data_IF_355070860971
#
_entry.id   IF_355070860971
#
_cell.length_a   1.000
_cell.length_b   1.000
_cell.length_c   1.000
_cell.angle_alpha   90.00
_cell.angle_beta   90.00
_cell.angle_gamma   90.00
#
_symmetry.space_group_name_H-M   'P 1'
#
loop_
_entity.id
_entity.type
_entity.pdbx_description
1 polymer ?
#
# COMPACT_ATOMS: atom_id res chain seq x y z
N UNK A 1 -1.94 18.76 -4.42
CA UNK A 1 -0.87 17.90 -3.58
C UNK A 1 -0.84 16.26 -3.97
N UNK A 2 0.09 15.71 -3.43
CA UNK A 2 0.04 14.03 -3.98
C UNK A 2 -0.03 13.56 -2.79
N UNK A 3 -1.20 12.85 -2.67
CA UNK A 3 -1.56 11.98 -1.40
C UNK A 3 -0.72 10.52 -1.35
N UNK A 4 -0.59 10.74 -0.25
CA UNK A 4 0.17 9.38 0.48
C UNK A 4 -0.23 8.40 1.20
N UNK A 5 -0.54 6.77 0.99
CA UNK A 5 -1.22 6.47 1.84
C UNK A 5 -0.32 4.93 2.72
N UNK A 6 -0.09 4.97 3.78
CA UNK A 6 0.62 3.60 4.23
C UNK A 6 -0.11 2.50 4.07
N UNK A 7 0.55 1.57 3.37
CA UNK A 7 -0.24 -0.06 3.59
C UNK A 7 0.49 -0.97 4.92
N UNK A 8 0.22 -1.37 5.60
CA UNK A 8 0.22 -2.11 6.80
C UNK A 8 0.19 -3.51 7.00
N UNK A 9 0.30 -4.57 7.55
CA UNK A 9 0.05 -5.85 7.39
C UNK A 9 -1.57 -5.71 8.88
N UNK A 10 -0.85 -5.25 9.98
CA UNK A 10 -1.52 -4.66 11.09
C UNK A 10 -1.60 -3.52 11.41
N UNK A 11 -2.39 -3.16 12.15
CA UNK A 11 -2.95 -1.76 12.70
C UNK A 11 -1.84 -1.69 13.67
N UNK A 12 -1.23 -2.21 14.40
CA UNK A 12 -0.14 -1.93 15.55
C UNK A 12 1.02 -2.26 14.41
N UNK A 13 1.21 -2.30 13.41
CA UNK A 13 2.56 -2.01 12.83
C UNK A 13 2.86 -0.87 12.68
N UNK A 14 2.16 0.07 12.65
CA UNK A 14 1.99 1.60 12.93
C UNK A 14 1.69 2.21 13.94
N UNK A 15 2.50 2.37 14.61
CA UNK A 15 2.11 2.92 16.51
C UNK A 15 1.59 4.50 16.35
N UNK A 16 1.44 4.95 17.45
CA UNK A 16 0.71 6.24 17.46
C UNK A 16 1.95 7.31 17.37
N UNK A 17 3.37 6.97 17.96
CA UNK A 17 4.18 7.88 17.97
C UNK A 17 4.44 8.52 16.39
N UNK A 18 3.92 7.66 15.07
CA UNK A 18 4.69 7.74 13.96
C UNK A 18 3.89 9.09 13.15
N UNK A 19 4.16 9.86 12.17
CA UNK A 19 3.38 10.68 11.60
C UNK A 19 1.76 10.23 11.45
N UNK A 20 1.05 11.19 11.51
CA UNK A 20 -0.49 11.45 10.98
C UNK A 20 -0.25 10.95 9.94
N UNK A 21 -0.78 10.28 9.20
CA UNK A 21 -0.75 9.70 7.81
C UNK A 21 -1.85 8.54 7.60
N UNK A 22 -2.31 8.80 6.61
CA UNK A 22 -3.82 8.07 5.81
C UNK A 22 -3.20 6.12 5.75
N UNK A 23 -3.19 5.68 6.85
CA UNK A 23 -2.63 3.85 7.28
C UNK A 23 -3.93 2.98 6.96
N UNK A 24 -3.78 2.48 6.01
CA UNK A 24 -4.20 1.65 5.43
C UNK A 24 -3.85 -0.19 5.72
N UNK A 25 -4.84 -1.21 6.00
CA UNK A 25 -4.45 -2.30 6.10
C UNK A 25 -4.29 -2.87 4.63
N UNK A 26 -3.08 -3.87 4.76
CA UNK A 26 -2.82 -4.56 3.35
C UNK A 26 -4.12 -5.48 3.01
N UNK A 27 -5.17 -6.12 3.83
CA UNK A 27 -6.71 -6.76 3.71
C UNK A 27 -7.45 -5.76 2.66
N UNK A 28 -7.71 -4.67 3.66
CA UNK A 28 -8.62 -3.73 3.52
C UNK A 28 -7.73 -2.66 1.96
N UNK A 29 -7.16 -2.40 1.57
CA UNK A 29 -6.16 -2.11 0.23
C UNK A 29 -6.51 -2.98 -0.67
N UNK A 30 -6.81 -4.68 -0.74
CA UNK A 30 -7.15 -5.55 -1.31
C UNK A 30 -8.63 -5.71 -1.86
N UNK A 31 -9.49 -5.52 -0.54
CA UNK A 31 -10.81 -5.73 -0.62
C UNK A 31 -11.69 -4.72 -0.54
N UNK A 32 -11.46 -3.62 -0.05
CA UNK A 32 -12.11 -2.51 -0.03
C UNK A 32 -11.95 -0.98 -0.47
N UNK A 33 -12.75 -0.92 -1.29
CA UNK A 33 -13.23 0.01 -2.23
C UNK A 33 -12.52 0.68 -3.08
N UNK A 34 -13.19 1.58 -3.80
CA UNK A 34 -13.04 2.38 -5.25
C UNK A 34 -11.84 3.41 -4.50
N UNK A 35 -10.28 2.94 -4.26
CA UNK A 35 -9.26 3.86 -4.41
C UNK A 35 -9.48 4.53 -6.28
N UNK A 36 -10.04 5.10 -6.52
CA UNK A 36 -9.92 6.36 -7.66
C UNK A 36 -8.29 5.50 -8.54
N UNK A 37 -8.74 5.78 -9.62
CA UNK A 37 -7.60 5.46 -10.46
C UNK A 37 -6.88 6.54 -10.64
N UNK A 38 -6.62 7.22 -9.32
CA UNK A 38 -6.34 8.51 -9.23
C UNK A 38 -4.39 8.22 -9.61
N UNK A 39 -4.06 8.29 -10.84
CA UNK A 39 -2.50 8.62 -11.56
C UNK A 39 -1.59 9.12 -10.30
N UNK A 40 -1.97 10.08 -9.05
CA UNK A 40 -1.00 10.81 -8.29
C UNK A 40 -1.28 10.14 -6.58
N UNK A 41 -1.78 9.20 -6.26
CA UNK A 41 -2.12 8.27 -5.18
C UNK A 41 -0.69 7.76 -4.96
N UNK A 42 0.35 8.26 -4.23
CA UNK A 42 2.08 7.07 -4.11
C UNK A 42 0.87 6.11 -3.05
N UNK A 43 1.60 5.01 -3.19
CA UNK A 43 1.69 3.90 -1.86
C UNK A 43 2.66 3.71 -1.72
N UNK A 44 2.96 3.54 -0.06
CA UNK A 44 4.00 2.97 0.83
C UNK A 44 3.37 1.88 1.45
N UNK A 45 3.89 0.70 0.49
CA UNK A 45 3.89 -0.90 0.93
C UNK A 45 4.87 -1.19 1.98
N UNK A 46 4.46 -0.99 3.39
CA UNK A 46 5.00 -1.60 4.44
C UNK A 46 4.78 -2.97 5.15
N UNK A 47 4.46 -3.57 4.16
CA UNK A 47 3.93 -5.06 4.48
C UNK A 47 5.71 -5.90 4.93
N UNK A 48 5.34 -6.91 5.72
CA UNK A 48 6.56 -7.60 6.35
C UNK A 48 7.53 -8.47 5.21
N UNK A 49 6.90 -8.86 4.10
CA UNK A 49 7.08 -9.53 3.23
C UNK A 49 6.74 -9.34 1.86
N UNK A 50 7.41 -9.32 1.01
CA UNK A 50 6.81 -8.79 -0.63
C UNK A 50 7.22 -10.42 -1.67
N UNK A 51 7.48 -11.37 -0.72
CA UNK A 51 8.34 -12.70 -1.66
C UNK A 51 6.68 -12.71 -2.26
N UNK A 52 6.67 -13.66 -3.77
CA UNK A 52 5.74 -14.06 -4.30
C UNK A 52 4.48 -14.49 -3.43
N UNK A 53 3.13 -14.60 -3.65
CA UNK A 53 2.69 -15.26 -2.94
C UNK A 53 1.72 -14.37 -1.76
N UNK A 54 2.71 -13.33 -1.28
CA UNK A 54 2.45 -12.75 0.54
C UNK A 54 1.40 -11.47 -0.04
N UNK A 55 1.02 -11.13 0.63
CA UNK A 55 0.03 -10.07 0.81
C UNK A 55 0.72 -8.62 0.32
N UNK A 56 1.96 -8.33 0.73
CA UNK A 56 2.89 -7.28 0.25
C UNK A 56 2.75 -7.13 -0.87
N UNK A 57 3.01 -8.10 -1.81
CA UNK A 57 3.41 -8.47 -3.43
C UNK A 57 1.93 -8.16 -4.41
N UNK A 58 0.67 -8.82 -3.76
CA UNK A 58 -0.65 -8.47 -4.15
C UNK A 58 -0.76 -7.21 -3.91
N UNK A 59 -0.56 -6.28 -2.86
CA UNK A 59 -0.44 -5.07 -2.74
C UNK A 59 0.06 -4.02 -3.92
N UNK A 60 1.50 -4.42 -3.47
CA UNK A 60 1.80 -3.53 -5.19
C UNK A 60 1.86 -4.11 -6.55
N UNK A 61 0.93 -5.00 -6.86
CA UNK A 61 0.59 -5.08 -7.90
C UNK A 61 -0.74 -5.08 -8.36
N UNK A 62 -1.25 -4.78 -7.29
CA UNK A 62 -3.00 -4.32 -7.41
C UNK A 62 -2.84 -2.38 -7.90
N UNK A 63 -1.70 -1.95 -6.91
CA UNK A 63 -1.54 -0.73 -6.65
C UNK A 63 -0.81 -0.27 -8.42
N UNK A 64 0.19 -1.07 -8.59
CA UNK A 64 0.51 -0.83 -10.02
C UNK A 64 -0.85 -1.00 -11.45
N UNK A 65 -1.29 -2.06 -11.02
CA UNK A 65 -2.79 -1.79 -11.54
C UNK A 65 -3.91 -0.94 -12.00
N UNK A 66 -3.82 -0.09 -10.67
CA UNK A 66 -4.82 1.06 -10.40
C UNK A 66 -3.83 2.42 -10.89
N UNK A 67 -2.98 2.18 -11.43
CA UNK A 67 -1.72 3.78 -11.93
C UNK A 67 -1.15 4.01 -10.34
N UNK A 68 -1.08 3.71 -10.01
CA UNK A 68 -0.62 4.53 -8.24
C UNK A 68 0.66 4.23 -8.20
N UNK A 69 1.47 5.07 -7.37
CA UNK A 69 2.95 4.87 -7.63
C UNK A 69 3.35 4.50 -6.51
N UNK A 70 3.63 3.03 -6.50
CA UNK A 70 4.11 2.37 -5.27
C UNK A 70 5.27 2.04 -4.65
N UNK A 71 5.66 1.63 -4.12
CA UNK A 71 7.33 1.52 -3.51
C UNK A 71 7.09 0.59 -2.49
N UNK A 72 7.86 -0.42 -2.38
CA UNK A 72 8.12 -1.01 -3.11
C UNK A 72 7.47 -1.37 -4.76
N UNK A 73 8.51 -0.97 -6.13
CA UNK A 73 7.86 -1.91 -7.19
C UNK A 73 7.91 -2.94 -7.45
N UNK A 74 7.00 -3.66 -7.93
CA UNK A 74 6.63 -5.73 -8.28
C UNK A 74 7.80 -5.59 -9.29
N UNK A 75 8.15 -4.89 -9.91
CA UNK A 75 9.54 -4.93 -10.91
C UNK A 75 10.51 -4.78 -9.72
N UNK A 76 10.92 -4.62 -8.81
CA UNK A 76 12.17 -4.67 -7.97
C UNK A 76 11.69 -5.68 -6.61
N UNK A 77 10.67 -6.57 -6.83
CA UNK A 77 10.50 -7.61 -5.74
C UNK A 77 10.52 -9.00 -6.37
#
# INVERSE_FOLDING_TARGET
>A
MSEHIVIVEKPSDWPEHFPQLPVVTARDYLTGGEYPAQRRLRVINLCRSYRYGRLGYYCSLLAEARGHRVIPQVRTI
#
